data_IF_978388853863
#
_entry.id   IF_978388853863
#
_cell.length_a   1.000
_cell.length_b   1.000
_cell.length_c   1.000
_cell.angle_alpha   90.00
_cell.angle_beta   90.00
_cell.angle_gamma   90.00
#
_symmetry.space_group_name_H-M   'P 1'
#
loop_
_entity.id
_entity.type
_entity.pdbx_description
1 polymer ?
#
# COMPACT_ATOMS: atom_id res chain seq x y z
N UNK A 1 9.63 62.05 47.14
CA UNK A 1 9.84 61.09 48.04
C UNK A 1 9.06 59.69 47.66
N UNK A 2 9.63 58.34 46.89
CA UNK A 2 8.82 57.00 46.93
C UNK A 2 7.64 56.89 46.24
N UNK A 3 8.40 56.27 44.50
CA UNK A 3 8.73 55.11 44.77
C UNK A 3 7.23 53.57 44.24
N UNK A 4 7.89 53.26 43.65
CA UNK A 4 6.92 51.96 43.33
C UNK A 4 5.71 51.66 42.12
N UNK A 5 5.58 51.30 41.33
CA UNK A 5 6.51 50.12 40.97
C UNK A 5 5.46 49.55 39.03
N UNK A 6 6.74 49.36 38.49
CA UNK A 6 6.63 48.27 37.17
C UNK A 6 5.59 47.59 37.17
N UNK A 7 5.02 46.87 36.62
CA UNK A 7 4.28 45.72 35.97
C UNK A 7 4.08 45.25 34.54
N UNK A 8 4.78 45.03 33.69
CA UNK A 8 5.06 45.01 32.43
C UNK A 8 4.87 43.29 32.35
N UNK A 9 3.44 43.26 31.77
CA UNK A 9 2.70 41.81 31.44
C UNK A 9 2.92 41.09 30.18
N UNK A 10 3.93 40.88 30.07
CA UNK A 10 4.11 39.94 28.67
C UNK A 10 3.10 38.71 28.37
N UNK A 11 2.66 39.10 27.73
CA UNK A 11 1.62 38.26 27.02
C UNK A 11 2.12 37.46 26.03
N UNK A 12 2.59 35.76 26.56
CA UNK A 12 3.56 34.66 25.71
C UNK A 12 2.41 33.93 24.90
N UNK A 13 2.11 34.68 23.60
CA UNK A 13 1.56 33.50 22.48
C UNK A 13 1.92 31.87 22.56
N UNK A 14 1.58 31.17 23.13
CA UNK A 14 2.18 29.87 22.59
C UNK A 14 2.04 29.84 20.56
N UNK A 15 2.52 29.79 20.36
CA UNK A 15 2.84 29.38 18.29
C UNK A 15 2.44 27.98 18.55
N UNK A 16 1.16 27.85 17.80
CA UNK A 16 0.66 26.86 17.32
C UNK A 16 1.38 26.55 16.44
N UNK A 17 2.55 25.69 16.28
CA UNK A 17 3.49 24.84 15.34
C UNK A 17 1.92 23.88 14.07
N UNK A 18 1.35 24.40 13.47
CA UNK A 18 0.68 24.04 12.31
C UNK A 18 1.62 23.20 11.67
N UNK A 19 2.16 21.80 12.93
CA UNK A 19 2.32 20.46 12.04
C UNK A 19 0.83 19.66 11.37
N UNK A 20 1.29 20.51 9.75
CA UNK A 20 0.38 19.91 9.11
C UNK A 20 0.71 18.42 9.13
N UNK A 21 -0.93 18.02 9.91
CA UNK A 21 -1.08 16.74 10.03
C UNK A 21 -0.96 15.61 8.45
N UNK A 22 -0.07 15.11 8.34
CA UNK A 22 -0.53 14.05 7.29
C UNK A 22 -0.75 12.73 7.77
N UNK A 23 -2.39 13.13 8.64
CA UNK A 23 -2.72 11.45 9.20
C UNK A 23 -3.46 10.80 7.55
N UNK A 24 -2.30 9.58 8.39
CA UNK A 24 -2.82 8.40 7.91
C UNK A 24 -3.65 8.60 6.18
N UNK A 25 -2.90 7.69 5.46
CA UNK A 25 -3.18 7.78 3.78
C UNK A 25 -4.79 7.07 4.23
N UNK A 26 -5.90 8.10 3.49
CA UNK A 26 -6.97 7.61 3.56
C UNK A 26 -7.20 7.03 2.38
N UNK A 27 -7.55 5.39 2.16
CA UNK A 27 -7.57 4.65 1.10
C UNK A 27 -8.41 5.34 0.23
N UNK A 28 -8.46 5.69 -1.27
CA UNK A 28 -9.54 6.76 -1.94
C UNK A 28 -10.68 5.68 -2.15
N UNK A 29 -11.77 5.35 -1.37
CA UNK A 29 -12.77 4.91 -2.12
C UNK A 29 -13.37 4.82 -3.20
N UNK A 30 -12.94 5.72 -4.41
CA UNK A 30 -13.19 6.15 -5.82
C UNK A 30 -12.62 5.08 -6.35
N UNK A 31 -13.54 4.40 -7.48
CA UNK A 31 -12.45 3.46 -8.31
C UNK A 31 -11.73 4.19 -9.38
N UNK A 32 -10.57 3.41 -9.43
CA UNK A 32 -9.84 4.29 -10.63
C UNK A 32 -10.16 3.88 -11.71
N UNK A 33 -10.10 5.44 -12.67
CA UNK A 33 -10.74 4.84 -13.72
C UNK A 33 -10.03 3.91 -15.33
N UNK A 34 -10.37 3.06 -15.70
CA UNK A 34 -10.05 2.14 -16.81
C UNK A 34 -8.93 2.78 -17.37
N UNK A 35 -7.72 1.58 -17.70
CA UNK A 35 -6.54 1.30 -18.08
C UNK A 35 -5.80 2.64 -17.13
N UNK A 36 -5.84 3.27 -16.20
CA UNK A 36 -4.82 3.75 -15.39
C UNK A 36 -4.73 2.74 -13.98
N UNK A 37 -3.20 3.41 -13.43
CA UNK A 37 -2.31 2.56 -12.49
C UNK A 37 -2.28 3.89 -11.65
N UNK A 38 -3.25 3.56 -9.92
CA UNK A 38 -2.89 4.13 -9.36
C UNK A 38 -1.43 4.17 -8.41
N UNK A 39 -0.77 5.16 -8.63
CA UNK A 39 0.58 5.10 -8.01
C UNK A 39 0.68 5.28 -6.25
N UNK A 40 -0.31 5.99 -5.69
CA UNK A 40 -0.46 6.61 -4.23
C UNK A 40 -0.30 5.58 -3.72
N UNK A 41 -1.16 4.36 -4.28
CA UNK A 41 -1.24 3.20 -2.65
C UNK A 41 0.04 2.10 -2.99
N UNK A 42 0.81 1.95 -4.08
CA UNK A 42 1.94 1.56 -4.39
C UNK A 42 2.95 1.59 -3.73
N UNK A 43 3.51 2.95 -3.50
CA UNK A 43 5.11 3.57 -3.00
C UNK A 43 4.50 4.02 -1.56
N UNK A 44 5.42 3.89 -0.56
CA UNK A 44 5.60 4.02 0.76
C UNK A 44 5.82 5.95 1.03
N UNK A 45 6.98 6.26 0.00
CA UNK A 45 6.92 7.69 -0.49
C UNK A 45 6.40 7.88 -1.57
N UNK A 46 5.74 9.36 -1.51
CA UNK A 46 4.54 10.39 -2.69
C UNK A 46 6.23 10.78 -3.38
N UNK A 47 5.73 10.05 -4.80
CA UNK A 47 6.93 11.09 -5.78
C UNK A 47 6.15 12.14 -6.08
N UNK A 48 6.74 13.36 -6.07
CA UNK A 48 7.26 14.70 -6.19
C UNK A 48 7.46 14.90 -7.63
N UNK A 49 6.79 16.10 -8.62
CA UNK A 49 6.77 15.97 -9.58
C UNK A 49 6.79 17.76 -9.57
N UNK A 50 7.18 18.33 -10.83
CA UNK A 50 7.91 19.97 -10.82
C UNK A 50 7.04 20.05 -12.08
N UNK A 51 6.13 21.25 -11.92
CA UNK A 51 5.37 21.71 -12.91
C UNK A 51 6.33 22.60 -13.84
N UNK A 52 6.46 22.14 -15.25
CA UNK A 52 7.56 22.97 -16.18
C UNK A 52 7.04 24.62 -16.77
N UNK A 53 6.04 24.22 -16.93
CA UNK A 53 5.34 25.21 -17.86
C UNK A 53 3.84 25.46 -17.45
N UNK A 54 2.98 26.46 -17.47
CA UNK A 54 1.58 26.57 -16.78
C UNK A 54 0.89 25.23 -17.96
N UNK A 55 0.39 24.56 -16.88
CA UNK A 55 -0.11 23.38 -17.14
C UNK A 55 -1.71 23.13 -17.09
N UNK A 56 -2.71 22.71 -17.71
CA UNK A 56 -3.87 22.83 -17.70
C UNK A 56 -4.17 20.99 -16.75
N UNK A 57 -4.87 21.58 -15.74
CA UNK A 57 -5.60 20.42 -15.18
C UNK A 57 -6.89 20.09 -15.59
N UNK A 58 -6.70 18.79 -15.59
CA UNK A 58 -8.11 17.77 -16.38
C UNK A 58 -8.81 17.17 -15.22
N UNK A 59 -10.26 16.50 -15.96
CA UNK A 59 -10.95 16.02 -15.04
C UNK A 59 -10.78 14.41 -15.34
N UNK A 60 -10.50 14.28 -16.37
CA UNK A 60 -10.61 12.96 -17.35
C UNK A 60 -8.90 12.56 -17.73
N UNK A 61 -8.71 11.14 -17.74
CA UNK A 61 -7.09 10.88 -18.02
C UNK A 61 -6.86 11.27 -19.78
N UNK A 62 -8.26 11.01 -20.66
CA UNK A 62 -8.41 12.05 -22.04
C UNK A 62 -8.13 13.02 -22.01
N UNK A 63 -8.24 13.86 -21.29
CA UNK A 63 -7.69 15.53 -21.16
C UNK A 63 -8.40 16.33 -21.91
N UNK A 64 -9.83 16.05 -21.64
CA UNK A 64 -11.03 16.95 -22.47
C UNK A 64 -11.67 18.06 -22.04
N UNK A 65 -11.73 17.88 -20.15
CA UNK A 65 -12.35 19.27 -19.57
C UNK A 65 -11.28 19.69 -18.52
N UNK A 66 -10.68 20.70 -18.81
CA UNK A 66 -9.79 21.38 -17.87
C UNK A 66 -10.57 21.92 -16.82
N UNK A 67 -10.34 21.97 -15.68
CA UNK A 67 -10.52 22.20 -14.51
C UNK A 67 -10.30 23.59 -13.89
N UNK A 68 -8.65 23.64 -14.34
CA UNK A 68 -8.20 24.70 -13.93
C UNK A 68 -6.40 25.06 -14.23
N UNK A 69 -5.60 25.66 -14.08
CA UNK A 69 -4.13 25.74 -14.06
C UNK A 69 -3.11 25.83 -12.81
N UNK A 70 -1.94 25.04 -13.15
CA UNK A 70 -0.98 25.02 -11.97
C UNK A 70 -0.12 26.04 -12.80
N UNK A 71 0.42 26.95 -11.86
CA UNK A 71 1.95 27.46 -12.07
C UNK A 71 3.35 26.92 -12.26
N UNK A 72 3.91 27.53 -13.14
CA UNK A 72 5.40 27.30 -13.47
C UNK A 72 6.05 27.04 -12.04
N UNK A 73 7.03 25.65 -11.94
CA UNK A 73 7.66 25.85 -10.65
C UNK A 73 6.77 25.22 -9.25
N UNK A 74 5.59 25.07 -9.24
CA UNK A 74 4.65 24.51 -8.43
C UNK A 74 5.38 22.80 -8.39
N UNK A 75 5.32 22.46 -7.04
CA UNK A 75 5.30 20.79 -6.89
C UNK A 75 4.38 20.31 -6.35
N UNK A 76 4.03 19.23 -6.89
CA UNK A 76 2.77 18.47 -7.04
C UNK A 76 2.71 17.03 -6.82
N UNK A 77 2.36 16.47 -6.36
CA UNK A 77 2.22 15.07 -5.70
C UNK A 77 1.69 14.33 -6.99
N UNK A 78 2.59 13.10 -7.06
CA UNK A 78 1.56 11.72 -8.50
C UNK A 78 1.35 10.86 -7.15
N UNK A 79 -0.33 11.06 -8.22
CA UNK A 79 -1.04 10.02 -7.72
C UNK A 79 -1.98 8.93 -8.34
N UNK A 80 -1.49 8.79 -9.66
CA UNK A 80 -1.58 7.72 -10.80
C UNK A 80 -1.20 8.44 -12.30
N UNK A 81 -1.05 7.18 -13.03
CA UNK A 81 -0.56 7.21 -14.30
C UNK A 81 -1.19 6.81 -15.48
N UNK A 82 -1.39 7.75 -16.42
CA UNK A 82 -2.46 7.26 -17.57
C UNK A 82 -0.83 6.96 -18.47
N UNK A 83 -1.49 5.79 -19.59
CA UNK A 83 -0.31 6.30 -21.38
C UNK A 83 -0.31 7.49 -21.67
N UNK A 84 -0.75 8.56 -21.36
CA UNK A 84 -0.57 10.14 -21.70
C UNK A 84 -0.61 11.09 -20.96
N UNK A 85 -0.79 10.66 -19.55
CA UNK A 85 -1.05 11.87 -18.33
C UNK A 85 -0.71 11.40 -17.14
N UNK A 86 -0.44 12.08 -16.51
CA UNK A 86 -0.68 11.97 -14.66
C UNK A 86 -1.27 12.15 -14.40
N UNK A 87 -2.07 11.63 -13.15
CA UNK A 87 -2.88 12.04 -12.12
C UNK A 87 -2.05 12.79 -10.78
N UNK A 88 -2.29 13.77 -10.78
CA UNK A 88 -1.79 14.96 -10.01
C UNK A 88 -2.78 15.15 -8.51
N UNK A 89 -1.78 15.71 -7.83
CA UNK A 89 -2.81 16.45 -6.20
C UNK A 89 -1.69 17.88 -5.57
N UNK A 90 -2.10 18.84 -5.85
CA UNK A 90 -1.46 19.81 -5.35
C UNK A 90 -2.33 21.24 -5.57
N UNK A 91 -1.82 22.25 -5.27
CA UNK A 91 -1.99 23.84 -5.62
C UNK A 91 -2.37 24.38 -6.71
N UNK A 92 -3.19 24.43 -7.34
CA UNK A 92 -3.39 25.25 -8.93
C UNK A 92 -3.63 26.70 -8.38
N UNK A 93 -3.97 27.38 -9.18
CA UNK A 93 -4.12 28.81 -9.20
C UNK A 93 -5.41 29.19 -8.83
N UNK A 94 -6.60 28.36 -8.64
CA UNK A 94 -7.95 28.60 -7.87
C UNK A 94 -8.06 27.87 -6.68
N UNK A 95 -6.87 27.15 -6.24
CA UNK A 95 -6.92 26.27 -5.19
C UNK A 95 -6.73 24.93 -5.22
N UNK A 96 -6.70 24.32 -4.05
CA UNK A 96 -6.07 22.92 -3.95
C UNK A 96 -7.24 21.90 -5.15
N UNK A 97 -6.33 21.17 -5.82
CA UNK A 97 -7.09 20.45 -7.23
C UNK A 97 -6.43 18.80 -7.16
N UNK A 98 -6.85 17.92 -7.50
CA UNK A 98 -7.06 16.88 -7.58
C UNK A 98 -7.07 16.62 -9.16
N UNK A 99 -6.50 16.36 -10.45
CA UNK A 99 -6.96 15.85 -11.87
C UNK A 99 -5.67 15.27 -12.89
N UNK A 100 -5.67 15.15 -14.05
CA UNK A 100 -4.81 14.93 -14.82
C UNK A 100 -4.21 16.16 -15.54
N UNK A 101 -3.11 15.66 -15.71
CA UNK A 101 -1.84 16.94 -16.25
C UNK A 101 -1.15 15.97 -17.23
N UNK A 102 -0.82 16.95 -18.36
CA UNK A 102 0.15 15.90 -19.66
C UNK A 102 1.69 15.73 -18.95
N UNK A 103 1.86 14.63 -19.73
CA UNK A 103 3.11 14.53 -19.26
C UNK A 103 4.59 15.19 -19.04
N UNK A 104 4.54 15.60 -20.36
CA UNK A 104 5.55 16.61 -20.79
C UNK A 104 5.31 17.99 -19.74
N UNK A 105 4.65 18.08 -19.69
CA UNK A 105 4.25 19.16 -18.77
C UNK A 105 4.56 18.90 -17.50
N UNK A 106 5.26 18.06 -16.85
CA UNK A 106 6.13 17.95 -15.69
C UNK A 106 7.17 16.73 -15.69
N UNK A 107 8.32 17.42 -14.51
CA UNK A 107 9.49 17.02 -14.40
C UNK A 107 9.33 16.28 -13.12
N UNK A 108 9.90 14.67 -13.95
CA UNK A 108 10.19 13.30 -12.95
C UNK A 108 11.72 13.68 -12.15
N UNK A 109 12.03 13.49 -10.87
CA UNK A 109 13.36 13.65 -10.66
C UNK A 109 13.98 12.48 -11.07
N UNK A 110 13.42 11.14 -11.38
CA UNK A 110 13.81 9.85 -12.10
C UNK A 110 13.45 9.52 -13.77
N UNK A 111 14.00 10.02 -14.53
CA UNK A 111 14.01 9.86 -16.22
C UNK A 111 13.42 8.81 -16.30
N UNK A 112 13.67 7.31 -15.99
CA UNK A 112 12.88 6.05 -16.06
C UNK A 112 11.34 5.93 -14.70
N UNK A 113 10.97 6.82 -14.63
CA UNK A 113 10.05 6.50 -13.40
C UNK A 113 8.72 5.77 -14.16
N UNK A 114 8.25 6.41 -15.21
CA UNK A 114 7.04 5.81 -16.26
C UNK A 114 7.10 4.09 -16.15
N UNK A 115 8.60 3.80 -16.44
CA UNK A 115 8.92 1.91 -16.45
C UNK A 115 8.76 1.67 -15.56
N UNK A 116 9.33 1.77 -14.56
CA UNK A 116 9.15 1.49 -12.72
C UNK A 116 7.99 1.18 -12.71
N UNK A 117 7.46 2.56 -12.55
CA UNK A 117 5.88 2.29 -12.12
C UNK A 117 5.27 1.36 -12.89
N UNK A 118 5.01 0.76 -14.18
CA UNK A 118 4.66 -0.30 -14.82
C UNK A 118 4.84 -1.87 -14.42
N UNK A 119 6.52 -1.67 -14.22
CA UNK A 119 7.15 -3.03 -14.01
C UNK A 119 6.83 -3.78 -12.59
N UNK A 120 6.62 -2.63 -11.82
CA UNK A 120 6.05 -2.75 -10.24
C UNK A 120 4.78 -3.08 -10.19
N UNK A 121 3.73 -2.37 -11.26
CA UNK A 121 2.29 -2.45 -11.02
C UNK A 121 1.92 -3.97 -11.47
N UNK A 122 2.67 -4.43 -12.84
CA UNK A 122 2.81 -5.99 -13.04
C UNK A 122 3.44 -6.87 -12.14
N UNK A 123 4.57 -6.60 -11.39
CA UNK A 123 4.70 -7.63 -10.32
C UNK A 123 3.40 -7.58 -9.53
N UNK A 124 2.70 -6.65 -9.17
CA UNK A 124 1.95 -6.38 -7.70
C UNK A 124 0.73 -7.44 -8.41
N UNK A 125 0.30 -7.03 -9.59
CA UNK A 125 -0.64 -7.77 -10.07
C UNK A 125 -0.82 -9.20 -10.17
N UNK A 126 0.55 -9.52 -10.45
CA UNK A 126 0.57 -11.58 -10.02
C UNK A 126 1.41 -11.41 -8.56
N UNK A 127 1.42 -10.76 -7.99
CA UNK A 127 1.44 -11.40 -6.34
C UNK A 127 0.28 -11.15 -5.84
N UNK A 128 -0.42 -10.47 -6.56
CA UNK A 128 -2.08 -10.60 -5.76
C UNK A 128 -2.42 -11.70 -6.03
N UNK A 129 -2.32 -11.98 -7.55
CA UNK A 129 -2.99 -13.10 -8.30
C UNK A 129 -2.35 -14.81 -7.44
N UNK A 130 -0.79 -14.46 -6.90
CA UNK A 130 -0.64 -15.74 -6.42
C UNK A 130 -0.68 -16.02 -4.89
N UNK A 131 -0.97 -14.35 -4.28
CA UNK A 131 -1.72 -14.86 -3.05
C UNK A 131 -3.34 -14.62 -3.08
N UNK A 132 -4.09 -14.37 -4.21
CA UNK A 132 -5.28 -15.21 -4.08
C UNK A 132 -5.80 -16.21 -4.04
N UNK A 133 -4.49 -17.19 -5.16
CA UNK A 133 -4.33 -18.40 -5.05
C UNK A 133 -3.39 -19.54 -3.83
N UNK A 134 -3.26 -18.64 -3.14
CA UNK A 134 -2.08 -19.27 -2.20
C UNK A 134 -1.14 -19.78 -2.27
N UNK A 135 -0.25 -19.21 -3.27
CA UNK A 135 0.83 -20.30 -4.34
C UNK A 135 2.07 -19.28 -3.42
N UNK A 136 3.21 -19.76 -3.92
CA UNK A 136 4.36 -19.00 -3.42
C UNK A 136 5.26 -19.11 -4.49
N UNK A 137 6.26 -18.30 -4.78
CA UNK A 137 6.84 -18.20 -5.63
C UNK A 137 8.24 -17.83 -5.71
N UNK A 138 9.52 -17.56 -5.76
CA UNK A 138 10.57 -16.74 -5.92
C UNK A 138 10.57 -15.70 -6.16
N UNK A 139 11.29 -14.69 -5.30
CA UNK A 139 11.69 -13.38 -5.36
C UNK A 139 10.07 -12.38 -4.97
N UNK A 140 9.31 -13.11 -3.91
CA UNK A 140 8.40 -12.97 -3.03
C UNK A 140 8.98 -12.31 -1.80
N UNK A 141 8.36 -11.50 -1.02
CA UNK A 141 8.97 -11.21 0.30
C UNK A 141 7.94 -11.73 1.10
N UNK A 142 8.73 -11.57 2.17
CA UNK A 142 8.42 -12.49 3.58
C UNK A 142 6.72 -11.90 3.98
N UNK A 143 6.22 -10.95 3.48
CA UNK A 143 5.04 -10.07 3.84
C UNK A 143 4.29 -10.90 2.80
N UNK A 144 4.71 -10.78 1.69
CA UNK A 144 3.72 -11.22 0.63
C UNK A 144 3.21 -12.74 1.00
N UNK A 145 4.44 -13.83 1.15
CA UNK A 145 4.04 -15.00 1.64
C UNK A 145 3.41 -15.17 2.85
N UNK A 146 3.75 -14.00 3.99
CA UNK A 146 2.35 -14.28 4.79
C UNK A 146 0.96 -14.08 4.79
N UNK A 147 0.71 -12.90 3.64
CA UNK A 147 -0.59 -12.67 2.91
C UNK A 147 -0.57 -13.47 2.45
N UNK A 148 0.03 -14.58 1.70
CA UNK A 148 -0.55 -15.89 0.88
C UNK A 148 -0.69 -17.38 1.67
N UNK A 149 0.13 -17.20 3.17
CA UNK A 149 0.02 -18.99 3.42
C UNK A 149 -0.88 -17.99 4.82
N UNK A 150 -0.56 -16.88 5.36
CA UNK A 150 -1.01 -17.10 6.32
C UNK A 150 0.27 -16.81 7.54
N UNK A 151 -0.12 -17.23 8.86
CA UNK A 151 1.07 -17.28 9.80
C UNK A 151 1.55 -18.84 9.56
N UNK A 152 3.30 -18.51 9.75
CA UNK A 152 4.34 -19.94 10.07
C UNK A 152 3.65 -20.48 11.34
N UNK A 153 3.65 -22.38 11.16
CA UNK A 153 3.86 -22.56 12.55
C UNK A 153 5.22 -22.57 12.95
N UNK A 154 6.40 -22.53 12.59
CA UNK A 154 7.81 -22.40 13.06
C UNK A 154 8.10 -21.14 12.18
N UNK A 155 8.55 -20.43 13.16
CA UNK A 155 9.83 -19.47 12.24
C UNK A 155 11.30 -19.73 12.72
N UNK A 156 12.21 -19.82 12.37
CA UNK A 156 13.78 -19.83 12.64
C UNK A 156 14.12 -18.52 11.49
N UNK A 157 15.81 -17.83 12.19
CA UNK A 157 16.08 -17.03 11.65
C UNK A 157 17.06 -17.17 12.34
N UNK A 158 18.53 -16.96 11.38
CA UNK A 158 20.13 -17.21 11.46
C UNK A 158 20.42 -16.09 10.57
N UNK A 159 21.10 -14.84 11.46
CA UNK A 159 22.08 -13.97 10.95
C UNK A 159 23.62 -14.29 10.68
N UNK A 160 24.36 -14.41 9.33
CA UNK A 160 25.79 -14.81 9.43
C UNK A 160 26.15 -13.08 8.74
N UNK A 161 27.47 -13.27 8.31
CA UNK A 161 28.41 -12.51 7.64
C UNK A 161 27.74 -12.07 6.10
N UNK A 162 27.50 -13.23 5.78
CA UNK A 162 26.55 -12.92 4.25
C UNK A 162 24.70 -12.81 4.05
N UNK A 163 24.46 -12.16 5.08
CA UNK A 163 22.89 -11.48 4.99
C UNK A 163 22.26 -12.49 6.58
N UNK A 164 20.62 -11.91 6.25
CA UNK A 164 20.11 -12.60 7.11
C UNK A 164 18.89 -13.56 6.57
N UNK A 165 19.16 -15.08 7.22
CA UNK A 165 18.44 -15.98 6.10
C UNK A 165 17.28 -16.25 7.36
N UNK A 166 15.87 -16.56 6.72
CA UNK A 166 14.65 -17.50 7.64
C UNK A 166 14.32 -18.35 6.90
N UNK A 167 14.01 -19.05 8.28
CA UNK A 167 13.14 -20.51 7.68
C UNK A 167 11.41 -20.48 7.91
N UNK A 168 10.94 -20.44 7.22
CA UNK A 168 9.35 -20.37 7.21
C UNK A 168 9.22 -21.54 7.23
N UNK A 169 8.36 -22.46 8.52
CA UNK A 169 7.28 -23.91 8.22
C UNK A 169 6.08 -23.65 8.33
N UNK A 170 5.57 -24.14 7.80
CA UNK A 170 4.12 -24.47 7.28
C UNK A 170 3.72 -25.56 7.20
N UNK A 171 1.86 -25.62 8.33
CA UNK A 171 1.49 -27.07 8.29
C UNK A 171 0.50 -27.09 7.61
N UNK A 172 -0.21 -27.82 6.49
CA UNK A 172 -1.32 -27.93 5.57
C UNK A 172 -2.02 -28.97 6.50
N UNK A 173 -3.40 -28.38 6.94
CA UNK A 173 -3.91 -29.16 7.85
C UNK A 173 -5.61 -29.50 6.61
N UNK A 174 -6.26 -30.25 6.58
CA UNK A 174 -7.68 -30.77 6.28
C UNK A 174 -8.26 -31.39 7.05
N UNK A 175 -9.57 -30.95 6.75
CA UNK A 175 -10.77 -31.19 7.63
C UNK A 175 -11.51 -32.36 7.35
N UNK A 176 -10.81 -33.41 7.97
CA UNK A 176 -11.52 -34.53 7.66
C UNK A 176 -12.89 -34.55 8.43
N UNK A 177 -14.30 -35.00 7.78
CA UNK A 177 -15.38 -35.05 8.39
C UNK A 177 -15.53 -37.05 9.02
N UNK A 178 -15.65 -37.13 10.69
CA UNK A 178 -16.07 -38.06 10.91
C UNK A 178 -17.33 -37.89 11.80
N UNK A 179 -18.54 -39.25 11.54
CA UNK A 179 -19.37 -39.36 12.23
C UNK A 179 -19.41 -39.93 12.92
N UNK A 180 -20.50 -39.39 13.97
CA UNK A 180 -20.66 -40.42 15.29
C UNK A 180 -21.63 -40.43 16.06
N UNK A 181 -22.49 -41.37 15.95
CA UNK A 181 -23.44 -41.74 16.23
C UNK A 181 -24.10 -41.65 17.72
N UNK A 182 -24.78 -40.57 18.18
CA UNK A 182 -24.94 -40.61 19.74
C UNK A 182 -26.78 -41.17 19.31
N UNK A 183 -27.05 -41.30 21.24
CA UNK A 183 -28.27 -41.67 21.05
C UNK A 183 -29.08 -40.01 21.62
N UNK A 184 -30.06 -39.79 21.23
CA UNK A 184 -30.55 -38.32 21.57
C UNK A 184 -31.52 -38.89 23.02
N UNK A 185 -32.31 -37.99 23.43
CA UNK A 185 -32.93 -38.10 25.02
C UNK A 185 -34.16 -39.48 24.96
N UNK A 186 -34.41 -39.39 23.53
CA UNK A 186 -35.30 -40.24 23.35
C UNK A 186 -34.94 -41.69 23.00
N UNK A 187 -33.66 -41.93 22.71
CA UNK A 187 -33.17 -43.02 22.54
C UNK A 187 -33.04 -43.39 20.99
N UNK A 188 -33.16 -42.65 20.27
CA UNK A 188 -32.95 -42.69 19.16
C UNK A 188 -31.63 -42.60 18.52
N UNK A 189 -31.12 -43.47 17.60
CA UNK A 189 -29.78 -43.06 16.95
C UNK A 189 -29.58 -41.63 16.13
N UNK A 190 -29.10 -40.17 16.48
CA UNK A 190 -28.77 -39.03 15.98
C UNK A 190 -27.45 -39.39 15.54
N UNK A 191 -26.79 -38.77 14.19
CA UNK A 191 -25.40 -39.22 13.68
C UNK A 191 -25.70 -37.25 13.24
N UNK A 192 -23.97 -37.14 14.46
CA UNK A 192 -23.37 -35.84 14.12
C UNK A 192 -22.12 -35.65 13.50
N UNK A 193 -21.85 -34.45 12.68
CA UNK A 193 -20.81 -34.29 12.10
C UNK A 193 -19.97 -33.77 13.29
N UNK A 194 -18.71 -34.27 13.15
CA UNK A 194 -17.54 -33.61 13.63
C UNK A 194 -16.33 -33.34 12.84
N UNK A 195 -15.60 -32.28 12.13
CA UNK A 195 -14.64 -31.88 11.79
C UNK A 195 -13.30 -32.11 12.58
N UNK A 196 -12.36 -32.80 12.21
CA UNK A 196 -10.87 -33.31 12.63
C UNK A 196 -9.98 -32.31 11.96
N UNK A 197 -9.36 -31.84 12.44
CA UNK A 197 -8.17 -30.85 11.74
C UNK A 197 -7.20 -32.27 11.49
N UNK A 198 -6.75 -32.31 10.46
CA UNK A 198 -5.32 -33.44 10.47
C UNK A 198 -4.70 -32.71 9.32
N UNK A 199 -2.99 -33.36 10.01
CA UNK A 199 -2.07 -33.23 9.11
C UNK A 199 -1.72 -33.35 7.97
N UNK A 200 -2.16 -32.70 6.79
CA UNK A 200 -2.20 -33.67 5.75
C UNK A 200 -0.78 -33.00 4.84
N UNK A 201 -0.26 -32.33 5.26
CA UNK A 201 1.01 -32.08 4.72
C UNK A 201 2.05 -31.16 5.48
N UNK A 202 3.36 -30.58 5.16
CA UNK A 202 4.03 -29.96 5.34
C UNK A 202 4.88 -28.95 4.54
N UNK A 203 5.08 -27.70 4.18
CA UNK A 203 6.02 -27.02 3.38
C UNK A 203 6.78 -26.20 4.47
N UNK A 204 8.71 -25.87 3.97
CA UNK A 204 8.97 -24.98 4.14
C UNK A 204 9.56 -23.77 3.31
N UNK A 205 9.36 -22.82 3.54
CA UNK A 205 10.20 -21.44 2.53
C UNK A 205 11.05 -21.27 2.94
N UNK A 206 12.76 -20.68 2.76
CA UNK A 206 13.48 -20.15 2.78
C UNK A 206 13.00 -18.83 2.13
N UNK A 207 13.94 -17.65 3.16
CA UNK A 207 13.86 -16.59 2.49
C UNK A 207 15.19 -15.98 2.67
N UNK A 208 16.07 -14.95 2.21
CA UNK A 208 17.06 -14.53 1.90
C UNK A 208 16.85 -12.87 1.89
N UNK A 209 17.62 -12.25 2.76
CA UNK A 209 17.52 -10.93 2.87
C UNK A 209 15.89 -10.47 2.72
N UNK A 210 14.80 -10.73 3.06
CA UNK A 210 13.29 -11.03 3.34
C UNK A 210 12.79 -11.57 1.54
N UNK A 211 13.61 -11.65 0.57
CA UNK A 211 12.89 -12.59 -0.24
C UNK A 211 13.09 -14.21 -0.15
N UNK A 212 11.95 -14.62 -1.05
CA UNK A 212 11.82 -15.91 -1.25
C UNK A 212 13.11 -16.47 -1.75
N UNK A 213 13.82 -17.46 -1.62
CA UNK A 213 15.31 -17.96 -2.26
C UNK A 213 14.69 -19.46 -2.64
N UNK A 214 14.06 -20.30 -2.06
CA UNK A 214 13.57 -21.83 -1.86
C UNK A 214 12.56 -21.86 -1.47
#
# INVERSE_FOLDING_TARGET
MKTLTYLFLVLLLPGAAAEAQFSKQRKSMIPPEPGTINVEDMLPKPVMLKVLQEAPVYTRSALEQAIGSMAPGTVVKLIGLSDTAYRVRGRARHGDVSGWVRMGDLLSPDPNLVTNLRKLHERQTQVEEMIANKQVALGMTGDEVQASLGKPARKSTKINAGGREEKLEYVVYERVPQFTTGLDPLGRPVQSVVYLKVETGNMAVTLKDNVVDS
#
